data_IF_612879060752
#
_entry.id   IF_612879060752
#
_cell.length_a   1.000
_cell.length_b   1.000
_cell.length_c   1.000
_cell.angle_alpha   90.00
_cell.angle_beta   90.00
_cell.angle_gamma   90.00
#
_symmetry.space_group_name_H-M   'P 1'
#
loop_
_entity.id
_entity.type
_entity.pdbx_description
1 polymer ?
2 non-polymer ?
3 water ?
#
# COMPACT_ATOMS: atom_id res chain seq x y z
N UNK A 1 18.68 -3.60 1.45
CA UNK A 1 18.24 -4.66 2.34
C UNK A 1 17.07 -5.38 1.75
N UNK A 2 17.00 -6.68 2.00
CA UNK A 2 15.89 -7.49 1.57
C UNK A 2 14.86 -7.43 2.71
N UNK A 3 13.65 -6.97 2.44
CA UNK A 3 12.65 -6.85 3.49
C UNK A 3 11.53 -7.88 3.29
N UNK A 4 11.24 -8.65 4.34
CA UNK A 4 10.16 -9.65 4.38
C UNK A 4 8.94 -8.91 4.92
N UNK A 5 7.83 -9.48 4.50
CA UNK A 5 6.58 -8.92 4.83
C UNK A 5 5.89 -9.48 6.02
N UNK A 6 6.58 -10.16 6.93
CA UNK A 6 5.92 -10.67 8.12
C UNK A 6 5.58 -9.53 9.03
N UNK A 7 6.35 -8.45 9.05
CA UNK A 7 5.93 -7.32 9.87
C UNK A 7 5.71 -6.21 8.88
N UNK A 8 5.08 -5.12 9.30
CA UNK A 8 4.92 -3.94 8.47
C UNK A 8 6.33 -3.45 8.12
N UNK A 9 6.57 -3.10 6.80
CA UNK A 9 7.88 -2.64 6.30
C UNK A 9 8.05 -1.17 6.56
N UNK A 10 8.57 -0.98 7.75
CA UNK A 10 8.79 0.33 8.31
C UNK A 10 10.21 0.73 8.21
N UNK A 11 10.38 1.98 7.92
CA UNK A 11 11.69 2.51 7.75
C UNK A 11 11.80 3.89 8.37
N UNK A 12 12.99 4.26 8.72
CA UNK A 12 13.18 5.57 9.34
C UNK A 12 13.58 6.59 8.27
N UNK A 13 12.89 7.72 8.36
CA UNK A 13 13.17 8.77 7.45
C UNK A 13 13.58 10.01 8.21
N UNK A 14 14.33 10.83 7.51
CA UNK A 14 14.77 12.11 7.99
C UNK A 14 14.27 13.04 6.93
N UNK A 15 13.44 13.97 7.37
CA UNK A 15 12.84 14.94 6.49
C UNK A 15 12.72 16.30 7.22
N UNK A 16 13.25 17.32 6.60
CA UNK A 16 13.19 18.63 7.23
C UNK A 16 13.82 18.71 8.60
N UNK A 17 14.92 18.02 8.82
CA UNK A 17 15.58 18.02 10.11
C UNK A 17 14.97 17.16 11.20
N UNK A 18 13.82 16.50 10.93
CA UNK A 18 13.08 15.67 11.88
C UNK A 18 13.13 14.20 11.53
N UNK A 19 13.22 13.35 12.57
CA UNK A 19 13.30 11.93 12.30
C UNK A 19 11.94 11.37 12.44
N UNK A 20 11.55 10.49 11.55
CA UNK A 20 10.22 9.91 11.70
C UNK A 20 10.27 8.52 11.15
N UNK A 21 9.22 7.79 11.36
CA UNK A 21 9.17 6.47 10.77
C UNK A 21 8.12 6.44 9.66
N UNK A 22 8.25 5.57 8.67
CA UNK A 22 7.28 5.54 7.60
C UNK A 22 7.17 4.16 7.01
N UNK A 23 6.04 3.93 6.46
CA UNK A 23 5.75 2.69 5.87
C UNK A 23 6.04 2.65 4.40
N UNK A 24 6.78 1.63 3.98
CA UNK A 24 7.09 1.40 2.59
C UNK A 24 5.85 0.86 1.89
N UNK A 25 5.22 1.65 1.05
CA UNK A 25 4.01 1.23 0.40
C UNK A 25 3.94 1.20 -1.13
N UNK A 26 3.87 -0.02 -1.69
CA UNK A 26 3.72 -0.22 -3.14
C UNK A 26 2.35 0.08 -3.65
N UNK A 27 1.33 0.05 -2.81
CA UNK A 27 -0.01 0.36 -3.27
C UNK A 27 -0.35 1.86 -3.31
N UNK A 28 0.62 2.77 -3.03
CA UNK A 28 0.42 4.22 -3.01
C UNK A 28 1.24 4.86 -4.09
N UNK A 29 0.60 5.68 -4.90
CA UNK A 29 1.34 6.32 -5.93
C UNK A 29 2.26 7.38 -5.37
N UNK A 30 1.78 8.03 -4.31
CA UNK A 30 2.40 9.17 -3.66
C UNK A 30 2.93 8.91 -2.29
N UNK A 31 3.65 9.93 -1.78
CA UNK A 31 4.23 9.95 -0.45
C UNK A 31 3.39 10.92 0.37
N UNK A 32 2.83 10.40 1.43
CA UNK A 32 1.97 11.16 2.28
C UNK A 32 2.33 11.16 3.75
N UNK A 33 2.59 12.35 4.29
CA UNK A 33 3.00 12.43 5.65
C UNK A 33 1.99 13.11 6.54
N UNK A 34 1.98 12.60 7.76
CA UNK A 34 1.17 13.13 8.83
C UNK A 34 1.55 14.60 8.98
N UNK A 35 0.65 15.42 9.46
CA UNK A 35 0.96 16.84 9.60
C UNK A 35 2.34 17.15 10.25
N UNK A 36 3.09 18.11 9.65
CA UNK A 36 4.42 18.50 10.12
C UNK A 36 4.86 19.86 9.67
N UNK A 37 6.00 20.21 10.26
CA UNK A 37 6.67 21.47 10.08
C UNK A 37 7.55 21.45 8.85
N UNK A 38 6.98 21.91 7.74
CA UNK A 38 7.68 21.97 6.47
C UNK A 38 7.75 23.41 5.96
N UNK A 39 8.76 23.68 5.14
CA UNK A 39 8.90 25.01 4.65
C UNK A 39 8.95 25.13 3.16
N UNK A 40 8.50 26.32 2.78
CA UNK A 40 8.46 26.70 1.39
C UNK A 40 7.01 26.79 0.93
N UNK A 41 6.83 26.77 -0.35
CA UNK A 41 5.46 26.85 -0.73
C UNK A 41 4.75 25.52 -0.90
N UNK A 42 3.44 25.61 -1.03
CA UNK A 42 2.62 24.45 -1.18
C UNK A 42 1.35 24.61 -1.98
N UNK A 43 0.89 23.56 -2.65
CA UNK A 43 -0.38 23.66 -3.38
C UNK A 43 -1.41 22.79 -2.67
N UNK A 44 -2.68 23.18 -2.60
CA UNK A 44 -3.69 22.30 -1.99
C UNK A 44 -4.03 21.18 -2.97
N UNK A 45 -4.31 19.98 -2.46
CA UNK A 45 -4.66 18.81 -3.29
C UNK A 45 -5.59 17.85 -2.50
N UNK A 46 -6.17 16.90 -3.23
CA UNK A 46 -7.03 15.87 -2.72
C UNK A 46 -6.62 14.53 -3.27
N UNK A 47 -6.52 13.51 -2.44
CA UNK A 47 -6.15 12.18 -2.86
C UNK A 47 -7.18 11.21 -2.40
N UNK A 48 -7.19 10.06 -2.98
CA UNK A 48 -8.17 9.16 -2.48
C UNK A 48 -7.54 7.88 -2.01
N UNK A 49 -8.19 7.27 -1.08
CA UNK A 49 -7.76 6.02 -0.54
C UNK A 49 -8.95 5.17 -0.21
N UNK A 50 -8.71 4.25 0.69
CA UNK A 50 -9.73 3.38 1.13
C UNK A 50 -10.91 3.94 1.82
N UNK A 51 -10.85 4.86 2.76
CA UNK A 51 -12.22 5.11 3.15
C UNK A 51 -12.79 6.32 2.48
N UNK A 52 -12.07 6.91 1.55
CA UNK A 52 -12.50 8.12 0.90
C UNK A 52 -11.34 9.11 0.62
N UNK A 53 -11.71 10.35 0.58
CA UNK A 53 -10.81 11.38 0.22
C UNK A 53 -10.36 12.27 1.35
N UNK A 54 -9.12 12.69 1.31
CA UNK A 54 -8.60 13.60 2.33
C UNK A 54 -8.02 14.82 1.57
N UNK A 55 -7.96 15.95 2.27
CA UNK A 55 -7.39 17.12 1.64
C UNK A 55 -5.94 17.25 2.12
N UNK A 56 -5.02 17.46 1.18
CA UNK A 56 -3.60 17.57 1.52
C UNK A 56 -2.99 18.87 0.97
N UNK A 57 -1.72 19.05 1.31
CA UNK A 57 -0.93 20.17 0.84
C UNK A 57 0.21 19.54 0.06
N UNK A 58 0.37 19.94 -1.15
CA UNK A 58 1.41 19.39 -1.94
C UNK A 58 2.62 20.31 -1.96
N UNK A 59 3.82 19.73 -1.57
CA UNK A 59 5.16 20.34 -1.50
C UNK A 59 6.08 19.64 -2.46
N UNK A 60 6.69 20.40 -3.36
CA UNK A 60 7.57 19.84 -4.36
C UNK A 60 8.98 20.06 -4.01
N UNK A 61 9.82 19.20 -4.58
CA UNK A 61 11.25 19.26 -4.38
C UNK A 61 11.76 19.23 -2.95
N UNK A 62 11.17 18.30 -2.21
CA UNK A 62 11.53 18.08 -0.81
C UNK A 62 12.60 17.01 -0.64
N UNK A 63 13.64 17.26 0.08
CA UNK A 63 14.63 16.24 0.22
C UNK A 63 14.26 15.29 1.35
N UNK A 64 14.38 14.02 1.09
CA UNK A 64 14.07 13.06 2.10
C UNK A 64 15.11 11.98 2.09
N UNK A 65 15.47 11.59 3.28
CA UNK A 65 16.48 10.60 3.45
C UNK A 65 15.82 9.35 3.91
N UNK A 66 15.94 8.27 3.16
CA UNK A 66 15.20 7.07 3.52
C UNK A 66 16.15 5.98 3.74
N UNK A 67 16.16 5.45 4.93
CA UNK A 67 17.15 4.46 5.26
C UNK A 67 18.54 5.01 4.84
N UNK A 68 18.99 6.28 5.15
CA UNK A 68 20.29 6.76 4.68
C UNK A 68 20.42 7.05 3.17
N UNK A 69 19.32 6.99 2.41
CA UNK A 69 19.38 7.25 1.00
C UNK A 69 18.64 8.53 0.69
N UNK A 70 19.25 9.43 -0.05
CA UNK A 70 18.62 10.66 -0.40
C UNK A 70 17.74 10.54 -1.62
N UNK A 71 16.66 11.24 -1.57
CA UNK A 71 15.76 11.28 -2.70
C UNK A 71 15.17 12.68 -2.64
N UNK A 72 14.78 13.20 -3.80
CA UNK A 72 14.14 14.53 -3.90
C UNK A 72 12.79 14.33 -4.60
N UNK A 73 11.67 14.89 -4.07
CA UNK A 73 10.43 14.64 -4.70
C UNK A 73 9.29 15.35 -4.03
N UNK A 74 8.11 15.09 -4.55
CA UNK A 74 6.87 15.66 -4.07
C UNK A 74 6.41 14.83 -2.89
N UNK A 75 5.97 15.54 -1.87
CA UNK A 75 5.51 15.02 -0.61
C UNK A 75 4.21 15.74 -0.32
N UNK A 76 3.22 14.96 0.09
CA UNK A 76 1.89 15.42 0.42
C UNK A 76 1.74 15.36 1.93
N UNK A 77 1.30 16.46 2.48
CA UNK A 77 1.21 16.46 3.90
C UNK A 77 -0.23 16.64 4.24
N UNK A 78 -0.74 15.81 5.14
CA UNK A 78 -2.13 15.92 5.49
C UNK A 78 -2.46 14.91 6.54
N UNK A 79 -3.75 14.67 6.67
CA UNK A 79 -4.25 13.76 7.68
C UNK A 79 -4.22 12.24 7.44
N UNK A 80 -3.07 11.71 7.04
CA UNK A 80 -2.94 10.30 6.91
C UNK A 80 -2.81 9.78 8.33
N UNK A 81 -3.21 8.52 8.53
CA UNK A 81 -3.07 7.92 9.86
C UNK A 81 -1.61 7.46 10.13
N UNK A 82 -0.86 7.13 9.04
CA UNK A 82 0.53 6.63 9.07
C UNK A 82 1.34 7.32 7.95
N UNK A 83 2.64 7.61 8.14
CA UNK A 83 3.50 8.18 7.12
C UNK A 83 3.69 7.08 6.08
N UNK A 84 3.46 7.38 4.80
CA UNK A 84 3.56 6.38 3.73
C UNK A 84 4.61 6.79 2.71
N UNK A 85 5.54 5.90 2.32
CA UNK A 85 6.48 6.28 1.29
C UNK A 85 5.92 5.54 0.08
N UNK A 86 5.53 6.24 -0.95
CA UNK A 86 4.95 5.58 -2.07
C UNK A 86 5.89 5.51 -3.22
N UNK A 87 5.30 5.07 -4.33
CA UNK A 87 5.97 4.83 -5.62
C UNK A 87 6.80 5.98 -6.18
N UNK A 88 6.39 7.21 -5.96
CA UNK A 88 7.21 8.29 -6.41
C UNK A 88 8.59 8.30 -5.80
N UNK A 89 8.82 7.84 -4.53
CA UNK A 89 10.15 7.86 -3.96
C UNK A 89 10.71 6.48 -4.01
N UNK A 90 9.87 5.49 -3.97
CA UNK A 90 10.37 4.08 -4.02
C UNK A 90 11.19 3.79 -5.28
N UNK A 91 10.83 4.39 -6.38
CA UNK A 91 11.59 4.23 -7.61
C UNK A 91 12.94 4.88 -7.49
N UNK A 92 13.02 6.03 -6.75
CA UNK A 92 14.26 6.75 -6.55
C UNK A 92 15.29 6.00 -5.79
N UNK A 93 14.90 5.18 -4.85
CA UNK A 93 15.87 4.40 -4.07
C UNK A 93 16.11 2.97 -4.67
N UNK A 94 15.55 2.76 -5.88
CA UNK A 94 15.61 1.54 -6.66
C UNK A 94 14.91 0.43 -5.91
N UNK A 95 13.77 0.71 -5.34
CA UNK A 95 13.14 -0.33 -4.61
C UNK A 95 12.30 -1.28 -5.49
N UNK A 96 12.51 -2.61 -5.36
CA UNK A 96 11.74 -3.62 -6.14
C UNK A 96 10.95 -4.64 -5.29
N UNK A 97 9.98 -5.18 -6.00
CA UNK A 97 9.07 -6.19 -5.45
C UNK A 97 9.54 -7.51 -6.08
N UNK A 98 9.87 -8.53 -5.29
CA UNK A 98 10.34 -9.81 -5.82
C UNK A 98 9.65 -11.05 -5.20
N UNK A 99 9.10 -11.92 -6.02
CA UNK A 99 8.47 -13.07 -5.45
C UNK A 99 9.03 -14.39 -5.93
N UNK B 1 9.14 -13.42 -10.68
CA UNK B 1 9.44 -12.14 -11.26
C UNK B 1 9.99 -11.18 -10.24
N UNK B 2 10.64 -10.20 -10.82
CA UNK B 2 11.19 -9.08 -10.14
C UNK B 2 10.29 -7.93 -10.67
N UNK B 3 9.62 -7.23 -9.78
CA UNK B 3 8.70 -6.19 -10.13
C UNK B 3 9.24 -4.80 -9.80
N UNK B 4 9.36 -3.97 -10.84
CA UNK B 4 9.79 -2.62 -10.64
C UNK B 4 8.54 -1.80 -10.40
N UNK B 5 8.81 -0.66 -9.82
CA UNK B 5 7.74 0.19 -9.39
C UNK B 5 7.38 1.42 -10.20
N UNK B 6 7.88 1.53 -11.46
CA UNK B 6 7.59 2.61 -12.43
C UNK B 6 6.08 2.63 -12.78
N UNK B 7 5.45 1.47 -12.77
CA UNK B 7 4.02 1.42 -12.94
C UNK B 7 3.49 0.66 -11.72
N UNK B 8 2.18 0.77 -11.51
CA UNK B 8 1.44 0.08 -10.44
C UNK B 8 1.72 -1.45 -10.47
N UNK B 9 2.06 -2.13 -9.36
CA UNK B 9 2.35 -3.58 -9.47
C UNK B 9 1.06 -4.37 -9.47
N UNK B 10 0.58 -4.60 -10.67
CA UNK B 10 -0.69 -5.28 -10.89
C UNK B 10 -0.46 -6.68 -11.27
N UNK B 11 -1.32 -7.56 -10.83
CA UNK B 11 -1.08 -8.90 -11.17
C UNK B 11 -2.43 -9.51 -11.45
N UNK B 12 -2.46 -10.67 -12.07
CA UNK B 12 -3.72 -11.33 -12.37
C UNK B 12 -4.03 -12.37 -11.29
N UNK B 13 -5.25 -12.32 -10.78
CA UNK B 13 -5.59 -13.33 -9.80
C UNK B 13 -6.77 -14.16 -10.30
N UNK B 14 -6.95 -15.31 -9.69
CA UNK B 14 -8.07 -16.20 -9.96
C UNK B 14 -8.64 -16.57 -8.61
N UNK B 15 -9.89 -16.16 -8.45
CA UNK B 15 -10.63 -16.36 -7.23
C UNK B 15 -12.12 -16.62 -7.50
N UNK B 16 -12.72 -17.65 -6.88
CA UNK B 16 -14.16 -17.91 -7.06
C UNK B 16 -14.60 -18.31 -8.47
N UNK B 17 -13.66 -18.88 -9.26
CA UNK B 17 -13.85 -19.26 -10.65
C UNK B 17 -13.80 -18.01 -11.55
N UNK B 18 -13.43 -16.82 -10.98
CA UNK B 18 -13.35 -15.53 -11.61
C UNK B 18 -11.92 -15.02 -11.70
N UNK B 19 -11.63 -14.41 -12.88
CA UNK B 19 -10.35 -13.82 -13.27
C UNK B 19 -10.39 -12.36 -12.89
N UNK B 20 -9.40 -11.85 -12.15
CA UNK B 20 -9.43 -10.46 -11.77
C UNK B 20 -8.03 -9.92 -11.77
N UNK B 21 -7.93 -8.62 -11.56
CA UNK B 21 -6.60 -8.03 -11.46
C UNK B 21 -6.55 -7.30 -10.14
N UNK B 22 -5.41 -7.35 -9.47
CA UNK B 22 -5.25 -6.74 -8.19
C UNK B 22 -3.88 -6.13 -7.99
N UNK B 23 -3.81 -5.19 -7.06
CA UNK B 23 -2.54 -4.57 -6.69
C UNK B 23 -1.78 -5.25 -5.61
N UNK B 24 -0.48 -5.33 -5.78
CA UNK B 24 0.28 -5.86 -4.68
C UNK B 24 0.54 -4.69 -3.76
N UNK B 25 0.02 -4.79 -2.60
CA UNK B 25 0.16 -3.74 -1.67
C UNK B 25 0.90 -4.09 -0.42
N UNK B 26 2.11 -3.62 -0.34
CA UNK B 26 2.82 -3.85 0.91
C UNK B 26 2.34 -3.04 2.07
N UNK B 27 1.53 -2.00 1.86
CA UNK B 27 1.05 -1.24 2.99
C UNK B 27 -0.28 -1.70 3.48
N UNK B 28 -0.82 -2.80 2.94
CA UNK B 28 -2.09 -3.28 3.45
C UNK B 28 -1.81 -4.53 4.24
N UNK B 29 -2.33 -4.59 5.44
CA UNK B 29 -2.12 -5.79 6.20
C UNK B 29 -3.02 -6.88 5.65
N UNK B 30 -4.21 -6.52 5.16
CA UNK B 30 -5.18 -7.48 4.64
C UNK B 30 -5.38 -7.43 3.14
N UNK B 31 -6.21 -8.40 2.66
CA UNK B 31 -6.53 -8.54 1.25
C UNK B 31 -7.98 -8.14 1.07
N UNK B 32 -8.21 -7.16 0.23
CA UNK B 32 -9.52 -6.57 0.03
C UNK B 32 -9.93 -6.47 -1.40
N UNK B 33 -11.06 -7.13 -1.67
CA UNK B 33 -11.49 -7.16 -3.00
C UNK B 33 -12.85 -6.54 -3.16
N UNK B 34 -13.06 -5.96 -4.33
CA UNK B 34 -14.32 -5.37 -4.70
C UNK B 34 -15.37 -6.41 -4.43
N UNK B 35 -16.58 -5.93 -4.43
CA UNK B 35 -17.76 -6.75 -4.19
C UNK B 35 -17.94 -7.91 -5.21
N UNK B 36 -17.98 -9.16 -4.70
CA UNK B 36 -18.15 -10.35 -5.54
C UNK B 36 -18.88 -11.53 -4.97
N UNK B 37 -19.15 -12.42 -5.97
CA UNK B 37 -19.82 -13.71 -5.84
C UNK B 37 -18.85 -14.65 -5.19
N UNK B 38 -19.07 -14.76 -3.88
CA UNK B 38 -18.24 -15.61 -3.08
C UNK B 38 -19.08 -16.54 -2.19
N UNK B 39 -18.88 -17.82 -2.43
CA UNK B 39 -19.62 -18.78 -1.72
C UNK B 39 -19.14 -18.98 -0.31
N UNK B 40 -20.15 -19.15 0.54
CA UNK B 40 -19.96 -19.40 1.95
C UNK B 40 -20.58 -18.39 2.91
N UNK B 41 -20.02 -18.61 4.08
CA UNK B 41 -20.22 -17.95 5.35
C UNK B 41 -19.30 -16.73 5.58
N UNK B 42 -19.87 -15.62 5.99
CA UNK B 42 -18.98 -14.54 6.23
C UNK B 42 -19.21 -13.87 7.55
N UNK B 43 -18.30 -12.98 7.95
CA UNK B 43 -18.51 -12.21 9.18
C UNK B 43 -18.26 -10.75 8.88
N UNK B 44 -19.04 -9.84 9.44
CA UNK B 44 -18.78 -8.44 9.15
C UNK B 44 -17.50 -7.97 9.86
N UNK B 45 -16.88 -6.93 9.34
CA UNK B 45 -15.64 -6.43 9.91
C UNK B 45 -15.51 -4.99 9.45
N UNK B 46 -14.70 -4.24 10.15
CA UNK B 46 -14.43 -2.86 9.79
C UNK B 46 -12.95 -2.67 9.50
N UNK B 47 -12.64 -2.05 8.38
CA UNK B 47 -11.25 -1.81 8.14
C UNK B 47 -11.13 -0.33 7.89
N UNK B 48 -9.94 0.18 8.03
CA UNK B 48 -9.75 1.60 7.79
C UNK B 48 -8.55 1.93 6.90
N UNK B 49 -8.52 3.10 6.28
CA UNK B 49 -7.41 3.49 5.43
C UNK B 49 -7.33 4.99 5.36
N UNK B 50 -6.65 5.54 4.33
CA UNK B 50 -6.52 6.96 4.05
C UNK B 50 -7.83 7.72 4.17
N UNK B 51 -8.92 7.32 3.56
CA UNK B 51 -9.86 8.36 3.86
C UNK B 51 -10.79 8.03 4.97
N UNK B 52 -10.67 6.89 5.58
CA UNK B 52 -11.64 6.66 6.59
C UNK B 52 -11.78 5.19 6.77
N UNK B 53 -12.97 4.79 7.03
CA UNK B 53 -13.20 3.43 7.29
C UNK B 53 -14.22 2.83 6.42
N UNK B 54 -14.17 1.52 6.33
CA UNK B 54 -15.20 0.87 5.54
C UNK B 54 -15.70 -0.39 6.24
N UNK B 55 -16.93 -0.74 5.84
CA UNK B 55 -17.64 -1.92 6.27
C UNK B 55 -17.42 -3.04 5.23
N UNK B 56 -16.82 -4.16 5.67
CA UNK B 56 -16.51 -5.32 4.83
C UNK B 56 -16.98 -6.70 5.37
N UNK B 57 -17.11 -7.70 4.46
CA UNK B 57 -17.46 -9.04 4.91
C UNK B 57 -16.23 -9.88 4.89
N UNK B 58 -15.96 -10.51 5.99
CA UNK B 58 -14.81 -11.35 6.06
C UNK B 58 -15.09 -12.83 5.76
N UNK B 59 -14.34 -13.31 4.73
CA UNK B 59 -14.33 -14.69 4.28
C UNK B 59 -12.98 -15.27 4.63
N UNK B 60 -12.98 -16.44 5.26
CA UNK B 60 -11.79 -17.17 5.68
C UNK B 60 -11.61 -18.40 4.80
N UNK B 61 -10.38 -18.92 4.79
CA UNK B 61 -9.99 -20.07 3.99
C UNK B 61 -10.37 -20.02 2.50
N UNK B 62 -10.10 -18.88 1.86
CA UNK B 62 -10.39 -18.76 0.44
C UNK B 62 -9.17 -19.10 -0.41
N UNK B 63 -9.28 -20.01 -1.37
CA UNK B 63 -8.12 -20.31 -2.20
C UNK B 63 -7.95 -19.21 -3.23
N UNK B 64 -6.74 -18.67 -3.50
CA UNK B 64 -6.51 -17.64 -4.52
C UNK B 64 -5.32 -18.05 -5.33
N UNK B 65 -5.36 -17.89 -6.63
CA UNK B 65 -4.22 -18.18 -7.42
C UNK B 65 -3.67 -16.82 -7.76
N UNK B 66 -2.48 -16.55 -7.31
CA UNK B 66 -1.94 -15.23 -7.50
C UNK B 66 -0.83 -15.29 -8.43
N UNK B 67 -1.03 -14.73 -9.59
CA UNK B 67 0.00 -14.80 -10.60
C UNK B 67 0.54 -16.25 -10.69
N UNK B 68 -0.35 -17.28 -10.86
CA UNK B 68 0.06 -18.66 -10.89
C UNK B 68 0.22 -19.33 -9.51
N UNK B 69 0.59 -18.60 -8.45
CA UNK B 69 0.79 -19.20 -7.17
C UNK B 69 -0.47 -19.35 -6.38
N UNK B 70 -0.69 -20.53 -5.84
CA UNK B 70 -1.83 -20.75 -4.99
C UNK B 70 -1.55 -20.30 -3.53
N UNK B 71 -2.61 -19.76 -2.89
CA UNK B 71 -2.51 -19.39 -1.51
C UNK B 71 -3.88 -19.59 -0.96
N UNK B 72 -4.01 -19.80 0.36
CA UNK B 72 -5.31 -19.98 1.02
C UNK B 72 -5.36 -18.98 2.17
N UNK B 73 -6.44 -18.18 2.34
CA UNK B 73 -6.48 -17.23 3.44
C UNK B 73 -7.73 -16.38 3.56
N UNK B 74 -7.61 -15.44 4.46
CA UNK B 74 -8.67 -14.51 4.75
C UNK B 74 -8.75 -13.44 3.67
N UNK B 75 -9.95 -13.32 3.17
CA UNK B 75 -10.23 -12.39 2.12
C UNK B 75 -11.38 -11.56 2.59
N UNK B 76 -11.24 -10.25 2.42
CA UNK B 76 -12.23 -9.27 2.77
C UNK B 76 -12.91 -8.70 1.51
N UNK B 77 -14.25 -8.70 1.50
CA UNK B 77 -14.95 -8.24 0.34
C UNK B 77 -15.73 -7.01 0.63
N UNK B 78 -15.43 -5.97 -0.09
CA UNK B 78 -16.17 -4.78 0.19
C UNK B 78 -15.89 -3.68 -0.82
N UNK B 79 -16.38 -2.51 -0.44
CA UNK B 79 -16.29 -1.28 -1.18
C UNK B 79 -14.92 -0.66 -1.45
N UNK B 80 -13.91 -1.40 -1.88
CA UNK B 80 -12.63 -0.86 -2.17
C UNK B 80 -12.66 -0.30 -3.58
N UNK B 81 -11.81 0.72 -3.88
CA UNK B 81 -11.84 1.21 -5.27
C UNK B 81 -11.18 0.21 -6.23
N UNK B 82 -10.10 -0.42 -5.70
CA UNK B 82 -9.28 -1.37 -6.41
C UNK B 82 -9.04 -2.63 -5.61
N UNK B 83 -8.90 -3.75 -6.27
CA UNK B 83 -8.63 -5.03 -5.63
C UNK B 83 -7.24 -5.01 -5.07
N UNK B 84 -7.05 -5.34 -3.78
CA UNK B 84 -5.73 -5.26 -3.15
C UNK B 84 -5.31 -6.56 -2.48
N UNK B 85 -4.05 -6.94 -2.65
CA UNK B 85 -3.44 -8.13 -2.07
C UNK B 85 -2.48 -7.60 -1.09
N UNK B 86 -2.76 -7.86 0.15
CA UNK B 86 -1.91 -7.35 1.18
C UNK B 86 -1.05 -8.39 1.76
N UNK B 87 -0.45 -7.97 2.81
CA UNK B 87 0.53 -8.74 3.48
C UNK B 87 0.20 -10.17 3.87
N UNK B 88 -1.03 -10.49 4.28
CA UNK B 88 -1.35 -11.88 4.64
C UNK B 88 -1.17 -12.90 3.51
N UNK B 89 -1.31 -12.54 2.23
CA UNK B 89 -1.13 -13.46 1.14
C UNK B 89 0.24 -13.23 0.60
N UNK B 90 0.72 -11.99 0.68
CA UNK B 90 2.09 -11.67 0.18
C UNK B 90 3.15 -12.52 0.79
N UNK B 91 3.08 -12.76 2.07
CA UNK B 91 4.05 -13.63 2.73
C UNK B 91 3.89 -15.06 2.23
N UNK B 92 2.65 -15.51 1.94
CA UNK B 92 2.41 -16.85 1.45
C UNK B 92 3.03 -17.12 0.09
N UNK B 93 3.16 -16.12 -0.76
CA UNK B 93 3.78 -16.32 -2.05
C UNK B 93 5.27 -15.93 -2.05
N UNK B 94 5.88 -15.69 -0.85
CA UNK B 94 7.31 -15.34 -0.73
C UNK B 94 7.74 -14.00 -1.31
N UNK B 95 6.83 -13.09 -1.32
CA UNK B 95 7.12 -11.83 -1.84
C UNK B 95 7.93 -10.92 -0.92
N UNK B 96 9.01 -10.34 -1.47
CA UNK B 96 9.86 -9.43 -0.71
C UNK B 96 10.02 -8.06 -1.37
N UNK B 97 10.43 -7.17 -0.50
CA UNK B 97 10.71 -5.80 -0.82
C UNK B 97 12.23 -5.77 -0.91
N UNK B 98 12.74 -5.08 -1.94
CA UNK B 98 14.17 -5.02 -2.19
C UNK B 98 14.76 -3.71 -2.71
N UNK B 99 15.64 -3.13 -1.94
CA UNK B 99 16.39 -1.93 -2.28
C UNK B 99 17.76 -2.10 -1.64
X LIG C 1 -2.95 5.94 -1.50
X LIG C 1 -3.69 4.90 -0.68
X LIG C 1 -3.92 2.44 -0.21
X LIG C 1 -4.27 1.38 -1.25
X LIG C 1 -5.36 1.72 -2.27
X LIG C 1 -4.79 2.32 -3.58
X LIG C 1 -5.91 2.56 -4.59
X LIG C 1 -6.93 3.50 -3.95
X LIG C 1 -7.49 2.89 -2.66
X LIG C 1 -6.39 2.65 -1.66
X LIG C 1 -3.01 1.77 0.83
X LIG C 1 -2.70 2.65 2.06
X LIG C 1 -2.51 1.90 3.38
X LIG C 1 -1.85 2.88 4.39
X LIG C 1 -1.52 2.24 5.74
X LIG C 1 -2.53 4.24 4.61
X LIG C 1 -3.90 1.40 3.85
X LIG C 1 -5.00 -0.41 5.10
X LIG C 1 -6.11 -1.05 4.17
X LIG C 1 -6.34 -2.56 3.87
X LIG C 1 -6.32 -3.53 5.06
X LIG C 1 -4.51 -1.02 6.44
X LIG C 1 -5.36 -1.44 8.73
X LIG C 1 -6.81 -1.91 9.04
X LIG C 1 -4.91 -0.34 9.73
X LIG C 1 -3.40 0.01 9.76
X LIG C 1 -3.09 1.39 10.38
X LIG C 1 -2.70 1.45 12.85
X LIG C 1 -3.30 3.61 -0.88
X LIG C 1 -3.84 0.22 4.49
X LIG C 1 -7.42 -3.54 5.82
X LIG C 1 -5.48 -0.93 7.38
X LIG C 1 -6.91 -2.92 9.92
X LIG C 1 -2.26 1.30 11.58
X LIG C 1 -3.14 0.40 13.54
X LIG C 1 -2.71 2.63 13.46
X LIG C 1 -4.56 5.26 0.09
X LIG C 1 -1.87 1.27 0.16
X LIG C 1 -4.91 2.05 3.63
X LIG C 1 -5.29 -4.13 5.33
X LIG C 1 -3.46 -1.64 6.55
X LIG C 1 -7.77 -1.38 8.50
X LIG D 1 -5.55 -0.93 3.97
X LIG D 1 -5.18 0.44 3.39
X LIG D 1 -3.28 1.82 2.44
X LIG D 1 -1.96 2.03 3.17
X LIG D 1 -2.17 2.71 4.50
X LIG D 1 -2.18 1.71 5.67
X LIG D 1 -2.38 2.42 7.00
X LIG D 1 -3.69 3.20 6.94
X LIG D 1 -3.67 4.21 5.79
X LIG D 1 -3.46 3.52 4.47
X LIG D 1 -2.94 1.79 0.95
X LIG D 1 -4.10 1.40 0.03
X LIG D 1 -4.00 2.00 -1.34
X LIG D 1 -4.98 1.28 -2.31
X LIG D 1 -4.84 1.73 -3.76
X LIG D 1 -6.45 1.19 -1.90
X LIG D 1 -4.28 3.50 -1.24
X LIG D 1 -3.65 5.64 -2.14
X LIG D 1 -2.81 6.46 -1.11
X LIG D 1 -2.67 7.99 -1.36
X LIG D 1 -1.62 8.37 -2.44
X LIG D 1 -3.47 5.83 -3.66
X LIG D 1 -4.21 7.20 -5.50
X LIG D 1 -4.56 8.70 -5.53
X LIG D 1 -5.19 6.25 -6.27
X LIG D 1 -6.65 6.73 -6.37
X LIG D 1 -7.71 5.97 -5.53
X LIG D 1 -10.21 6.33 -5.08
X LIG D 1 -3.88 0.58 3.00
X LIG D 1 -3.49 4.21 -2.04
X LIG D 1 -1.97 9.43 -3.12
X LIG D 1 -4.22 6.84 -4.10
X LIG D 1 -4.10 9.32 -6.62
X LIG D 1 -9.03 6.59 -5.72
X LIG D 1 -11.30 6.16 -5.79
X LIG D 1 -10.34 6.25 -3.75
X LIG D 1 -6.04 1.29 3.27
X LIG D 1 -1.81 0.96 0.85
X LIG D 1 -5.12 3.96 -0.48
X LIG D 1 -0.66 7.66 -2.72
X LIG D 1 -2.63 5.24 -4.34
X LIG D 1 -5.19 9.26 -4.64
#
# INVERSE_FOLDING_TARGET
>A
PQITLWQRPLVTIKIGGQLKEALLDTGSDDTVLEEMSLPGRWKPKMIGGIGGFIKVRQYDQILIEICGHKAIGTVLVGPTPVNIIGRNLLTQIGCTLNF
>B
PQITLWQRPLVTIKIGGQLKEALLDTGSDDTVLEEMSLPGRWKPKMIGGIGGFIKVRQYDQILIEICGHKAIGTVLVGPTPVNIIGRNLLTQIGCTLNF
>C hetero
1 U0E C1 C2 C3 C4 C5 C6 C7 C8 C9 C10 C11 C12 C13 C14 C15 C16 C17 C18 C19 C20 C21 C22 C23 C24 C25 C26 C27 C28 N1 N2 N3 N4 N5 N6 N7 N8 O1 O2 O3 O4 O5 O6
>D hetero
1 U0E C1 C2 C3 C4 C5 C6 C7 C8 C9 C10 C11 C12 C13 C14 C15 C16 C17 C18 C19 C20 C21 C22 C23 C24 C25 C26 C27 C28 N1 N2 N3 N4 N5 N6 N7 N8 O1 O2 O3 O4 O5 O6
#
